data_IF_777753065562
#
_entry.id   IF_777753065562
#
_cell.length_a   1.000
_cell.length_b   1.000
_cell.length_c   1.000
_cell.angle_alpha   90.00
_cell.angle_beta   90.00
_cell.angle_gamma   90.00
#
_symmetry.space_group_name_H-M   'P 1'
#
loop_
_entity.id
_entity.type
_entity.pdbx_description
1 polymer ?
#
# COMPACT_ATOMS: atom_id res chain seq x y z
N UNK A 1 -21.88 15.93 32.91
CA UNK A 1 -22.18 15.71 31.27
C UNK A 1 -21.27 16.74 30.45
N UNK A 2 -20.91 16.30 29.75
CA UNK A 2 -19.97 16.42 28.99
C UNK A 2 -20.55 16.91 27.24
N UNK A 3 -22.01 17.71 27.13
CA UNK A 3 -22.14 17.77 25.55
C UNK A 3 -21.18 18.51 25.11
N UNK A 4 -20.51 18.45 24.33
CA UNK A 4 -19.24 18.82 22.95
C UNK A 4 -20.57 19.22 21.98
N UNK A 5 -20.27 20.52 21.99
CA UNK A 5 -21.07 20.94 20.63
C UNK A 5 -20.82 20.40 19.43
N UNK A 6 -22.01 19.94 18.63
CA UNK A 6 -22.34 19.51 17.47
C UNK A 6 -21.46 19.80 16.76
N UNK A 7 -21.05 18.81 16.09
CA UNK A 7 -19.91 19.26 15.08
C UNK A 7 -20.26 20.01 14.03
N UNK A 8 -19.58 21.06 13.68
CA UNK A 8 -19.86 21.98 12.05
C UNK A 8 -20.42 21.34 10.83
N UNK A 9 -21.48 21.97 10.55
CA UNK A 9 -22.17 21.29 9.41
C UNK A 9 -20.89 20.91 8.11
N UNK A 10 -21.12 20.00 7.53
CA UNK A 10 -20.03 19.43 5.91
C UNK A 10 -20.05 20.58 5.10
N UNK A 11 -19.17 20.71 4.81
CA UNK A 11 -19.36 22.01 3.15
C UNK A 11 -18.75 21.27 2.36
N UNK A 12 -18.79 21.83 1.41
CA UNK A 12 -17.92 21.64 0.09
C UNK A 12 -17.75 22.71 -0.64
N UNK A 13 -16.73 22.88 -1.54
CA UNK A 13 -16.98 23.99 -2.05
C UNK A 13 -17.76 23.77 -3.63
N UNK A 14 -18.44 24.93 -3.79
CA UNK A 14 -19.28 25.18 -4.79
C UNK A 14 -18.85 24.71 -6.07
N UNK A 15 -19.74 24.60 -7.27
CA UNK A 15 -18.86 24.20 -8.51
C UNK A 15 -18.47 25.52 -9.20
N UNK A 16 -18.49 26.89 -8.91
CA UNK A 16 -17.58 27.86 -9.04
C UNK A 16 -16.50 28.16 -7.95
N UNK A 17 -16.53 28.04 -7.24
CA UNK A 17 -15.22 27.39 -5.96
C UNK A 17 -14.30 26.69 -6.93
N UNK A 18 -14.87 25.60 -6.80
CA UNK A 18 -13.70 24.14 -7.76
C UNK A 18 -13.53 24.53 -8.76
N UNK A 19 -14.22 25.15 -9.91
CA UNK A 19 -13.77 25.75 -11.14
C UNK A 19 -12.58 26.21 -11.21
N UNK A 20 -12.93 27.78 -10.19
CA UNK A 20 -11.69 28.59 -10.47
C UNK A 20 -10.52 28.00 -9.50
N UNK A 21 -10.23 27.21 -8.34
CA UNK A 21 -9.52 26.57 -7.81
C UNK A 21 -8.90 25.66 -8.88
N UNK A 22 -9.06 24.84 -9.69
CA UNK A 22 -8.67 24.62 -10.94
C UNK A 22 -8.13 25.45 -11.57
N UNK A 23 -8.92 26.50 -12.22
CA UNK A 23 -8.04 27.61 -12.82
C UNK A 23 -6.44 27.99 -12.01
N UNK A 24 -6.61 28.25 -11.20
CA UNK A 24 -5.17 28.63 -10.04
C UNK A 24 -4.58 27.17 -9.82
N UNK A 25 -5.17 26.45 -9.84
CA UNK A 25 -3.38 25.09 -9.72
C UNK A 25 -3.43 24.99 -11.18
N UNK A 26 -4.12 25.02 -12.46
CA UNK A 26 -3.10 24.76 -13.72
C UNK A 26 -2.58 26.69 -14.33
N UNK A 27 -2.54 27.50 -13.51
CA UNK A 27 -1.49 28.43 -13.46
C UNK A 27 -0.62 28.35 -13.04
N UNK A 28 0.08 27.29 -12.49
CA UNK A 28 0.81 26.64 -11.50
C UNK A 28 0.77 27.51 -9.56
N UNK A 29 -0.33 27.73 -9.58
CA UNK A 29 -0.76 28.50 -7.71
C UNK A 29 -0.32 27.18 -6.97
N UNK A 30 0.03 27.01 -6.27
CA UNK A 30 0.11 26.34 -4.48
C UNK A 30 -1.22 25.55 -4.35
N UNK A 31 -1.26 24.58 -4.13
CA UNK A 31 -2.65 23.81 -3.95
C UNK A 31 -3.53 24.87 -2.27
N UNK A 32 -1.99 25.20 -1.26
CA UNK A 32 -2.09 25.37 -0.14
C UNK A 32 -2.69 27.35 -1.01
N UNK A 33 -2.64 28.19 -1.35
CA UNK A 33 -2.70 28.98 -1.61
C UNK A 33 -3.75 29.63 -2.76
N UNK A 34 -4.16 28.50 -3.69
CA UNK A 34 -5.33 28.35 -4.20
C UNK A 34 -6.50 27.98 -3.35
N UNK A 35 -6.43 26.95 -2.93
CA UNK A 35 -7.85 26.96 -1.78
C UNK A 35 -7.83 27.80 -0.44
N UNK A 36 -6.46 28.68 0.17
CA UNK A 36 -6.80 30.27 0.97
C UNK A 36 -7.63 30.94 -0.15
N UNK A 37 -7.37 31.68 -1.48
CA UNK A 37 -7.76 32.26 -1.64
C UNK A 37 -9.62 31.97 -2.55
N UNK A 38 -9.67 30.23 -2.72
CA UNK A 38 -10.82 29.95 -3.19
C UNK A 38 -11.81 29.49 -1.62
N UNK A 39 -11.17 29.64 -0.51
CA UNK A 39 -12.08 29.87 0.34
C UNK A 39 -12.52 31.49 1.12
N UNK A 40 -11.57 31.74 1.19
CA UNK A 40 -11.75 33.38 1.17
C UNK A 40 -13.28 34.25 0.72
N UNK A 41 -13.45 33.62 -0.17
CA UNK A 41 -14.84 33.97 -1.32
C UNK A 41 -16.34 34.11 -0.41
N UNK A 42 -16.94 34.87 -0.94
CA UNK A 42 -18.30 34.57 0.13
C UNK A 42 -19.19 33.38 -1.09
N UNK A 43 -19.63 32.72 -0.51
CA UNK A 43 -20.38 31.86 -1.20
C UNK A 43 -19.70 30.85 -1.77
N UNK A 44 -17.94 30.51 -1.46
CA UNK A 44 -17.17 29.66 -1.69
C UNK A 44 -17.55 27.97 -1.51
N UNK A 45 -18.63 27.83 -0.45
CA UNK A 45 -18.86 26.77 -0.01
C UNK A 45 -20.46 26.76 0.37
N UNK A 46 -20.77 25.47 0.35
CA UNK A 46 -22.48 24.70 0.08
C UNK A 46 -22.45 23.95 1.51
N UNK A 47 -23.48 24.23 2.26
CA UNK A 47 -23.79 23.25 3.30
C UNK A 47 -24.28 21.68 2.42
N UNK A 48 -24.16 20.62 2.63
CA UNK A 48 -24.13 19.36 2.42
C UNK A 48 -24.60 18.63 3.23
N UNK A 49 -25.54 17.83 3.06
CA UNK A 49 -25.95 16.58 4.44
C UNK A 49 -24.57 15.65 4.37
N UNK A 50 -24.12 15.59 5.46
CA UNK A 50 -22.95 14.65 5.77
C UNK A 50 -23.67 13.33 5.37
N UNK A 51 -22.62 12.55 4.53
CA UNK A 51 -22.74 11.55 4.31
C UNK A 51 -22.61 10.60 4.82
N UNK A 52 -24.07 9.74 5.24
CA UNK A 52 -23.96 8.78 6.02
C UNK A 52 -22.86 8.26 6.97
N UNK A 53 -22.54 8.18 8.05
CA UNK A 53 -20.71 7.23 8.27
C UNK A 53 -20.84 5.97 7.44
N UNK A 54 -19.82 5.84 6.99
CA UNK A 54 -19.48 4.58 6.47
C UNK A 54 -19.68 3.61 7.00
N UNK A 55 -20.36 2.83 6.45
CA UNK A 55 -20.66 1.21 7.52
C UNK A 55 -19.84 1.19 8.12
N UNK A 56 -19.71 0.29 9.43
CA UNK A 56 -18.89 -0.18 10.01
C UNK A 56 -17.90 -0.92 9.28
N UNK A 57 -16.72 -0.49 8.61
CA UNK A 57 -16.05 -1.81 8.50
C UNK A 57 -16.00 -3.01 8.54
N UNK A 58 -16.16 -3.99 7.45
CA UNK A 58 -15.96 -6.02 7.90
C UNK A 58 -14.95 -6.16 8.73
N UNK A 59 -15.05 -6.62 10.13
CA UNK A 59 -14.02 -7.39 10.76
C UNK A 59 -12.88 -7.82 9.90
N UNK A 60 -11.85 -7.68 10.72
CA UNK A 60 -10.78 -8.57 10.01
C UNK A 60 -11.07 -9.91 9.33
N UNK A 61 -10.65 -10.68 8.30
CA UNK A 61 -10.66 -12.20 8.26
C UNK A 61 -9.89 -12.79 8.81
N UNK A 62 -9.97 -14.14 9.37
CA UNK A 62 -8.86 -14.76 9.80
C UNK A 62 -7.69 -15.33 8.88
N UNK A 63 -6.71 -14.83 9.29
CA UNK A 63 -5.66 -15.64 8.25
C UNK A 63 -5.73 -16.75 7.28
N UNK A 64 -5.39 -17.17 6.14
CA UNK A 64 -5.84 -18.35 5.55
C UNK A 64 -4.60 -18.73 5.23
N UNK A 65 -3.15 -18.39 5.67
CA UNK A 65 -1.95 -19.22 5.33
C UNK A 65 -1.30 -18.06 3.96
N UNK A 66 0.13 -18.43 4.35
CA UNK A 66 1.00 -17.93 3.56
C UNK A 66 0.68 -19.17 1.89
N UNK A 67 1.30 -19.07 0.63
CA UNK A 67 1.45 -19.71 -0.58
C UNK A 67 2.73 -19.46 -1.30
N UNK A 68 3.27 -20.75 -1.68
CA UNK A 68 4.43 -20.62 -2.67
C UNK A 68 4.65 -20.78 -4.11
N UNK A 69 3.11 -21.22 -4.96
CA UNK A 69 2.74 -21.26 -5.86
C UNK A 69 2.59 -20.30 -6.78
N UNK A 70 3.74 -20.13 -7.75
CA UNK A 70 4.05 -18.90 -8.44
C UNK A 70 3.56 -18.97 -10.15
N UNK A 71 3.56 -20.55 -10.19
CA UNK A 71 3.08 -20.55 -11.50
C UNK A 71 1.95 -19.78 -12.74
N UNK A 72 1.33 -19.07 -12.22
CA UNK A 72 0.14 -18.30 -12.62
C UNK A 72 0.89 -17.15 -12.64
N UNK A 73 1.84 -16.27 -12.13
CA UNK A 73 2.34 -15.10 -11.76
C UNK A 73 3.29 -14.99 -13.08
N UNK A 74 4.26 -16.02 -13.37
CA UNK A 74 5.39 -15.98 -14.48
C UNK A 74 5.03 -15.92 -15.79
N UNK A 75 3.07 -16.94 -15.91
CA UNK A 75 2.62 -16.69 -16.89
C UNK A 75 1.82 -15.42 -17.26
N UNK A 76 1.25 -14.85 -16.73
CA UNK A 76 0.70 -13.30 -16.57
C UNK A 76 1.99 -12.37 -16.83
N UNK A 77 2.99 -12.64 -16.09
CA UNK A 77 4.21 -11.67 -16.57
C UNK A 77 4.59 -11.82 -18.46
N UNK A 78 4.71 -12.88 -18.73
CA UNK A 78 4.73 -13.34 -19.85
C UNK A 78 3.80 -13.07 -21.16
N UNK A 79 2.73 -12.88 -20.48
CA UNK A 79 1.47 -12.88 -21.61
C UNK A 79 1.22 -11.10 -21.46
N UNK A 80 1.89 -9.91 -20.33
CA UNK A 80 2.00 -8.98 -19.83
C UNK A 80 2.91 -7.92 -20.98
N UNK A 81 4.17 -8.83 -21.17
CA UNK A 81 5.48 -7.86 -22.16
C UNK A 81 4.60 -8.23 -23.48
N UNK A 82 3.70 -9.08 -24.12
CA UNK A 82 3.13 -9.40 -25.36
C UNK A 82 2.14 -8.36 -25.62
N UNK A 83 0.98 -7.94 -24.58
CA UNK A 83 0.22 -6.99 -24.76
C UNK A 83 1.17 -5.55 -24.50
N UNK A 84 1.85 -5.54 -23.83
CA UNK A 84 2.00 -3.95 -23.34
C UNK A 84 3.56 -3.58 -24.08
N UNK A 85 4.03 -4.04 -25.19
CA UNK A 85 5.46 -3.79 -25.48
C UNK A 85 6.16 -2.30 -25.61
N UNK A 86 4.94 -1.26 -24.96
CA UNK A 86 5.56 0.10 -24.88
C UNK A 86 5.53 0.37 -23.48
N UNK A 87 5.67 -0.84 -22.44
CA UNK A 87 5.21 -0.30 -21.00
C UNK A 87 4.18 1.07 -20.35
N UNK A 88 3.29 0.99 -20.86
CA UNK A 88 2.53 2.20 -20.72
C UNK A 88 1.95 1.83 -19.26
N UNK A 89 2.02 0.14 -18.49
CA UNK A 89 1.33 0.42 -17.61
C UNK A 89 2.11 1.21 -16.26
N UNK A 90 1.75 1.40 -15.50
CA UNK A 90 2.01 2.24 -14.16
C UNK A 90 3.26 2.00 -13.24
N UNK A 91 4.33 2.40 -13.70
CA UNK A 91 5.55 1.45 -13.29
C UNK A 91 6.68 0.92 -14.38
N UNK A 92 6.13 0.23 -15.23
CA UNK A 92 6.20 -0.71 -16.01
C UNK A 92 7.39 -0.52 -16.71
N UNK A 93 7.46 0.72 -17.44
CA UNK A 93 8.83 1.44 -18.09
C UNK A 93 10.09 1.17 -16.63
N UNK A 94 10.08 1.19 -16.00
CA UNK A 94 10.86 0.80 -14.71
C UNK A 94 11.57 -0.85 -14.89
N UNK A 95 10.74 -1.34 -14.84
CA UNK A 95 11.21 -2.66 -14.95
C UNK A 95 10.57 -3.91 -16.29
N UNK A 96 9.90 -3.30 -17.39
CA UNK A 96 9.36 -3.41 -18.05
C UNK A 96 9.36 -5.31 -18.40
N UNK A 97 8.74 -5.55 -17.26
CA UNK A 97 7.80 -6.45 -16.76
C UNK A 97 9.20 -7.76 -16.41
N UNK A 98 10.30 -7.54 -16.73
CA UNK A 98 11.69 -8.39 -16.82
C UNK A 98 11.93 -8.89 -14.85
N UNK A 99 11.67 -9.77 -14.63
CA UNK A 99 12.14 -10.37 -13.38
C UNK A 99 14.24 -10.67 -13.35
N UNK A 100 14.31 -10.40 -12.35
CA UNK A 100 15.78 -10.63 -12.18
C UNK A 100 16.40 -12.05 -11.57
N UNK A 101 17.34 -12.72 -12.32
CA UNK A 101 17.46 -14.10 -12.08
C UNK A 101 17.40 -14.34 -10.57
N UNK A 102 16.83 -16.13 -9.87
CA UNK A 102 16.55 -16.17 -8.88
C UNK A 102 18.01 -16.30 -8.10
N UNK A 103 17.43 -16.24 -6.99
CA UNK A 103 18.82 -16.37 -5.72
C UNK A 103 18.59 -17.91 -5.58
N UNK A 104 20.38 -18.62 -5.04
CA UNK A 104 20.33 -20.05 -5.03
C UNK A 104 19.95 -20.06 -3.32
N UNK A 105 19.39 -21.25 -2.74
CA UNK A 105 19.47 -21.84 -1.70
C UNK A 105 20.32 -21.44 -0.66
N UNK A 106 21.49 -20.91 -1.12
CA UNK A 106 22.76 -20.55 -0.10
C UNK A 106 22.96 -19.17 -0.02
N UNK A 107 22.81 -18.50 -1.08
CA UNK A 107 22.42 -16.60 -0.67
C UNK A 107 21.07 -16.11 -0.11
N UNK A 108 19.98 -17.11 0.03
CA UNK A 108 18.41 -16.66 0.72
C UNK A 108 18.88 -17.33 2.25
N UNK A 109 19.80 -18.63 2.78
CA UNK A 109 20.34 -19.10 3.69
C UNK A 109 20.97 -17.98 4.33
N UNK A 110 22.04 -17.25 3.65
CA UNK A 110 22.99 -16.30 4.07
C UNK A 110 22.18 -15.29 4.58
N UNK A 111 21.38 -14.32 3.53
CA UNK A 111 20.51 -13.25 3.95
C UNK A 111 19.75 -13.44 5.21
N UNK A 112 18.77 -14.34 5.46
CA UNK A 112 18.25 -14.79 6.17
C UNK A 112 19.17 -14.75 7.96
N UNK A 113 20.09 -15.40 7.66
CA UNK A 113 20.99 -15.66 8.95
C UNK A 113 21.94 -13.98 9.10
N UNK A 114 21.98 -13.54 8.02
CA UNK A 114 22.63 -12.05 8.59
C UNK A 114 21.88 -10.89 9.01
N UNK A 115 20.30 -11.27 8.64
CA UNK A 115 19.47 -10.32 9.15
C UNK A 115 18.53 -11.05 10.41
N UNK A 116 19.16 -12.62 10.92
CA UNK A 116 18.49 -13.26 11.80
C UNK A 116 17.00 -13.18 11.72
N UNK A 117 16.44 -13.33 10.37
CA UNK A 117 15.25 -13.31 10.20
C UNK A 117 14.90 -14.29 9.17
N UNK A 118 13.48 -15.40 9.23
CA UNK A 118 13.64 -15.84 8.02
C UNK A 118 12.44 -15.33 7.35
N UNK A 119 12.82 -15.44 6.38
CA UNK A 119 11.79 -15.23 5.01
C UNK A 119 10.24 -15.40 5.40
N UNK A 120 8.85 -15.21 5.22
CA UNK A 120 7.89 -15.78 4.78
C UNK A 120 7.68 -16.81 3.44
N UNK A 121 7.18 -17.77 3.57
CA UNK A 121 7.47 -18.80 2.64
C UNK A 121 6.87 -18.25 1.72
N UNK A 122 6.14 -17.62 1.02
CA UNK A 122 5.63 -16.95 -0.17
C UNK A 122 6.95 -16.27 -0.60
N UNK A 123 7.41 -15.46 -0.11
CA UNK A 123 8.74 -14.18 -0.25
C UNK A 123 9.82 -15.25 -0.76
N UNK A 124 10.11 -16.47 0.67
CA UNK A 124 11.23 -16.71 -0.19
C UNK A 124 11.42 -17.77 -1.28
N UNK A 125 9.50 -18.11 -1.08
CA UNK A 125 9.45 -19.09 -2.63
C UNK A 125 10.10 -17.95 -3.69
N UNK A 126 9.75 -16.90 -3.84
CA UNK A 126 9.72 -15.91 -4.88
C UNK A 126 11.26 -15.70 -5.41
N UNK A 127 11.84 -15.43 -4.32
CA UNK A 127 13.85 -15.04 -4.26
C UNK A 127 13.98 -16.39 -5.18
N UNK A 128 13.96 -17.76 -4.85
CA UNK A 128 14.73 -18.88 -5.13
C UNK A 128 14.14 -19.67 -6.13
N UNK A 129 12.50 -19.17 -6.50
CA UNK A 129 12.42 -19.90 -7.68
C UNK A 129 11.39 -19.15 -8.93
N UNK A 130 11.43 -17.84 -8.34
CA UNK A 130 10.90 -16.76 -9.69
C UNK A 130 11.51 -15.82 -10.22
N UNK A 131 12.68 -14.57 -8.91
CA UNK A 131 13.48 -13.64 -9.01
C UNK A 131 13.77 -13.32 -8.17
N UNK A 132 15.08 -12.88 -7.88
CA UNK A 132 15.90 -11.69 -7.06
C UNK A 132 15.04 -10.31 -7.03
N UNK A 133 13.99 -10.11 -7.32
CA UNK A 133 13.35 -8.53 -7.16
C UNK A 133 12.88 -8.51 -8.85
N UNK A 134 12.32 -7.44 -9.23
CA UNK A 134 12.56 -6.61 -10.89
C UNK A 134 10.72 -6.45 -11.02
N UNK A 135 9.96 -7.11 -12.12
CA UNK A 135 8.76 -7.29 -12.29
C UNK A 135 7.34 -6.82 -11.41
N UNK A 136 6.85 -6.21 -10.88
CA UNK A 136 5.59 -6.05 -9.69
C UNK A 136 5.31 -4.77 -9.66
N UNK A 137 4.25 -4.55 -8.78
CA UNK A 137 3.28 -3.50 -8.78
C UNK A 137 4.38 -2.09 -8.22
N UNK A 138 3.96 -1.25 -8.95
CA UNK A 138 4.50 0.11 -8.39
C UNK A 138 5.53 0.40 -10.01
N UNK A 139 7.08 0.24 -8.29
CA UNK A 139 7.97 0.52 -9.56
C UNK A 139 8.85 -1.06 -9.32
N UNK A 140 7.95 -2.37 -8.94
CA UNK A 140 8.55 -3.24 -8.84
C UNK A 140 8.96 -3.76 -7.68
N UNK A 141 9.41 -4.77 -7.53
CA UNK A 141 10.02 -5.62 -6.32
C UNK A 141 10.80 -5.77 -5.79
N UNK A 142 11.56 -5.70 -4.90
CA UNK A 142 12.44 -5.28 -4.25
C UNK A 142 13.56 -6.20 -4.83
N UNK A 143 15.12 -6.39 -4.75
CA UNK A 143 16.32 -7.29 -4.48
C UNK A 143 16.07 -7.71 -3.18
N UNK A 144 16.61 -8.53 -2.99
CA UNK A 144 16.73 -9.24 -1.21
C UNK A 144 17.49 -8.64 -0.59
N UNK A 145 18.43 -7.85 -1.24
CA UNK A 145 19.67 -7.18 -0.73
C UNK A 145 19.03 -5.63 -0.21
N UNK A 146 17.99 -5.25 -0.78
CA UNK A 146 17.20 -4.19 -0.72
C UNK A 146 15.79 -4.01 0.07
N UNK A 147 15.98 -4.95 0.53
CA UNK A 147 14.57 -5.10 0.81
C UNK A 147 14.23 -4.23 2.54
N UNK A 148 13.40 -3.35 2.86
CA UNK A 148 13.36 -2.66 3.64
C UNK A 148 12.93 -3.54 5.04
N UNK A 149 13.41 -3.46 5.93
CA UNK A 149 13.33 -3.73 7.09
C UNK A 149 12.61 -3.34 8.28
N UNK A 150 10.92 -3.32 8.63
CA UNK A 150 10.64 -2.59 9.62
C UNK A 150 10.66 -4.10 11.05
N UNK A 151 11.66 -4.26 11.52
CA UNK A 151 11.84 -4.67 12.70
C UNK A 151 11.91 -6.03 12.62
N UNK A 152 11.64 -6.68 11.48
CA UNK A 152 10.77 -8.36 10.72
C UNK A 152 11.32 -9.56 12.05
N UNK A 153 12.13 -9.16 12.79
CA UNK A 153 12.10 -10.08 13.98
C UNK A 153 10.89 -9.82 15.37
N UNK A 154 10.79 -8.64 15.65
CA UNK A 154 9.50 -8.02 16.18
C UNK A 154 8.15 -8.47 16.03
N UNK A 155 7.02 -8.81 16.82
CA UNK A 155 5.90 -9.23 16.70
C UNK A 155 4.92 -7.99 15.85
N UNK A 156 4.95 -8.18 14.41
CA UNK A 156 3.89 -7.06 14.29
C UNK A 156 2.24 -6.95 15.26
N UNK A 157 2.29 -6.49 15.43
CA UNK A 157 0.79 -5.90 16.26
C UNK A 157 -0.11 -6.48 15.61
N UNK A 158 -0.23 -5.93 14.78
CA UNK A 158 -1.58 -5.49 13.80
C UNK A 158 -2.49 -4.50 14.24
N UNK A 159 -3.16 -4.05 13.06
CA UNK A 159 -3.83 -2.62 13.21
C UNK A 159 -4.94 -2.48 14.43
N UNK A 160 -5.11 -3.08 14.83
CA UNK A 160 -6.27 -3.45 15.95
C UNK A 160 -5.68 -2.84 17.55
N UNK A 161 -4.76 -3.49 17.50
CA UNK A 161 -3.53 -3.40 18.61
C UNK A 161 -2.61 -1.88 18.22
N UNK A 162 -2.67 -1.75 17.01
CA UNK A 162 -1.92 -0.08 16.81
C UNK A 162 -3.11 0.76 17.06
N UNK A 163 -4.53 0.99 16.81
CA UNK A 163 -5.01 1.65 17.05
C UNK A 163 -5.47 1.61 18.80
N UNK A 164 -5.76 0.71 19.16
CA UNK A 164 -5.95 0.74 20.62
C UNK A 164 -4.80 2.19 21.52
N UNK A 165 -3.86 2.06 20.23
CA UNK A 165 -2.69 2.93 21.19
C UNK A 165 -2.67 4.74 20.78
N UNK A 166 -3.39 5.07 19.07
CA UNK A 166 -3.74 5.72 18.30
C UNK A 166 -4.63 6.91 19.28
N UNK A 167 -4.41 8.07 19.14
CA UNK A 167 -5.32 9.49 19.29
C UNK A 167 -6.69 9.18 18.97
N UNK A 168 -7.65 9.38 19.57
CA UNK A 168 -9.04 9.23 19.12
C UNK A 168 -9.39 10.49 18.39
N UNK A 169 -10.20 9.92 16.90
CA UNK A 169 -10.15 10.84 15.99
C UNK A 169 -10.77 10.71 15.12
N UNK A 170 -10.96 8.97 14.13
CA UNK A 170 -11.35 9.27 13.08
C UNK A 170 -11.84 7.28 13.20
N UNK A 171 -13.41 6.78 12.91
CA UNK A 171 -13.71 5.30 12.70
C UNK A 171 -13.22 5.34 11.70
N UNK A 172 -12.02 4.33 11.88
CA UNK A 172 -11.65 3.96 9.95
C UNK A 172 -11.79 2.30 9.63
N UNK A 173 -12.13 2.09 8.53
CA UNK A 173 -12.21 0.44 8.39
C UNK A 173 -10.94 -0.54 9.13
N UNK A 174 -11.68 -1.49 9.60
CA UNK A 174 -11.26 -2.45 10.97
C UNK A 174 -9.45 -2.73 10.51
N UNK A 175 -9.19 -3.10 9.22
CA UNK A 175 -7.87 -3.18 8.51
C UNK A 175 -7.76 -1.96 8.37
N UNK A 176 -7.74 -0.69 8.51
CA UNK A 176 -6.96 0.32 8.47
C UNK A 176 -6.24 1.34 9.62
N UNK A 177 -5.32 1.77 9.53
CA UNK A 177 -4.99 2.72 11.01
C UNK A 177 -4.57 4.42 9.82
N UNK A 178 -5.12 5.29 9.88
CA UNK A 178 -4.33 6.63 9.54
C UNK A 178 -4.04 7.41 11.21
N UNK A 179 -2.75 6.93 11.01
CA UNK A 179 -1.59 7.43 12.22
C UNK A 179 0.15 7.53 11.52
N UNK A 180 0.54 8.26 11.43
CA UNK A 180 2.00 8.52 11.42
C UNK A 180 2.75 7.85 12.15
N UNK A 181 3.48 6.51 11.38
CA UNK A 181 3.52 5.41 12.30
C UNK A 181 5.19 6.22 12.69
N UNK A 182 5.90 5.91 13.65
CA UNK A 182 7.12 6.19 14.22
C UNK A 182 7.57 5.14 13.86
N UNK A 183 9.00 5.26 13.25
CA UNK A 183 9.83 4.23 12.49
C UNK A 183 9.83 2.92 14.04
N UNK A 184 9.80 3.21 15.23
CA UNK A 184 9.90 2.64 16.61
C UNK A 184 8.52 1.47 16.16
N UNK A 185 7.31 1.88 15.89
CA UNK A 185 6.06 1.31 15.89
C UNK A 185 5.79 0.30 14.36
N UNK A 186 6.98 0.82 13.23
CA UNK A 186 6.82 -0.46 12.37
C UNK A 186 7.71 -1.43 12.58
N UNK A 187 7.36 -2.33 12.87
CA UNK A 187 7.67 -3.60 13.61
C UNK A 187 6.99 -5.01 12.82
N UNK A 188 7.50 -6.02 12.91
CA UNK A 188 7.21 -7.71 12.33
C UNK A 188 7.42 -7.61 10.62
N UNK A 189 7.75 -6.42 10.12
CA UNK A 189 7.09 -6.18 8.57
C UNK A 189 8.92 -6.22 7.66
N UNK A 190 8.40 -7.09 6.47
CA UNK A 190 9.78 -6.72 5.74
C UNK A 190 8.97 -6.03 4.17
N UNK A 191 9.29 -5.05 3.50
CA UNK A 191 9.17 -4.33 2.52
C UNK A 191 9.36 -5.13 1.29
N UNK A 192 8.84 -5.78 0.26
CA UNK A 192 8.63 -6.07 -0.90
C UNK A 192 8.74 -5.13 -2.02
N UNK A 193 7.85 -4.32 -1.84
CA UNK A 193 7.67 -3.46 -2.97
C UNK A 193 7.19 -1.79 -2.95
N UNK A 194 8.05 -1.17 -3.57
CA UNK A 194 8.20 0.14 -3.56
C UNK A 194 6.98 1.05 -4.79
N UNK A 195 6.08 1.82 -4.60
CA UNK A 195 5.29 2.51 -5.33
C UNK A 195 5.87 4.10 -5.37
N UNK A 196 6.56 4.33 -4.52
CA UNK A 196 6.70 6.04 -4.31
C UNK A 196 6.34 6.71 -3.30
N UNK A 197 6.35 8.23 -3.31
CA UNK A 197 5.68 8.60 -2.18
C UNK A 197 6.03 7.84 -0.75
N UNK A 198 6.94 6.99 -0.73
CA UNK A 198 7.57 6.29 0.87
C UNK A 198 5.67 5.46 1.37
N UNK A 199 5.60 4.79 0.00
CA UNK A 199 4.62 3.70 0.00
C UNK A 199 5.26 2.09 -0.48
N UNK A 200 4.87 1.64 0.92
CA UNK A 200 5.76 0.06 0.26
C UNK A 200 4.52 -0.64 0.42
N UNK A 201 4.35 -1.73 -0.19
CA UNK A 201 3.78 -3.00 0.18
C UNK A 201 4.45 -4.28 0.97
N UNK A 202 3.83 -4.56 2.46
CA UNK A 202 5.03 -4.90 2.99
C UNK A 202 4.43 -6.80 3.46
N UNK A 203 5.17 -7.40 3.64
CA UNK A 203 4.26 -8.78 4.48
C UNK A 203 4.56 -8.90 5.78
N UNK A 204 4.10 -9.66 6.66
CA UNK A 204 3.44 -9.99 7.87
C UNK A 204 5.34 -10.84 7.83
N UNK A 205 6.15 -11.35 9.22
CA UNK A 205 6.91 -11.72 9.63
C UNK A 205 6.90 -12.74 10.43
N UNK A 206 5.49 -12.35 11.15
CA UNK A 206 5.42 -12.72 12.80
C UNK A 206 4.01 -13.06 13.36
N UNK A 207 3.46 -14.20 13.69
CA UNK A 207 1.87 -14.92 13.70
C UNK A 207 1.03 -14.77 12.37
N UNK A 208 0.50 -13.81 11.60
CA UNK A 208 -0.06 -13.71 10.44
C UNK A 208 0.84 -13.68 9.32
N UNK A 209 2.14 -14.19 9.12
CA UNK A 209 2.84 -14.75 8.32
C UNK A 209 2.92 -14.93 6.97
N UNK A 210 2.96 -14.03 6.24
CA UNK A 210 2.72 -13.61 4.86
C UNK A 210 1.55 -12.55 4.48
N UNK A 211 1.03 -12.24 5.11
CA UNK A 211 -0.20 -11.07 4.98
C UNK A 211 0.67 -10.07 4.72
N UNK A 212 -0.28 -9.54 3.53
CA UNK A 212 0.16 -8.20 2.84
C UNK A 212 -0.48 -7.22 3.46
N UNK A 213 0.21 -6.14 4.55
CA UNK A 213 0.02 -4.40 4.50
C UNK A 213 0.74 -3.81 3.85
N UNK A 214 0.05 -2.72 3.38
CA UNK A 214 0.55 -1.47 2.63
C UNK A 214 1.00 -0.52 3.90
N UNK A 215 2.20 0.24 3.92
CA UNK A 215 2.20 0.91 5.23
C UNK A 215 3.23 2.52 4.49
N UNK A 216 2.35 3.25 4.61
CA UNK A 216 2.70 4.86 3.93
C UNK A 216 2.83 5.90 4.84
N UNK A 217 3.11 6.87 4.60
CA UNK A 217 3.32 8.35 5.65
C UNK A 217 1.87 8.59 6.23
N UNK A 218 0.90 8.12 6.15
CA UNK A 218 -0.14 8.26 6.74
C UNK A 218 -0.66 7.16 7.59
N UNK A 219 -0.29 6.24 7.40
CA UNK A 219 -0.49 5.39 8.64
C UNK A 219 0.13 3.40 8.00
N UNK A 220 -0.81 2.32 8.42
CA UNK A 220 -1.11 1.15 7.89
C UNK A 220 -2.05 0.34 7.49
N UNK A 221 -2.37 -0.41 5.92
CA UNK A 221 -3.37 -1.00 6.06
C UNK A 221 -3.37 -2.21 5.78
N UNK A 222 -4.31 -3.13 6.37
CA UNK A 222 -4.19 -4.70 6.25
C UNK A 222 -5.13 -5.43 5.30
N UNK A 223 -4.38 -6.55 4.24
CA UNK A 223 -5.03 -7.15 3.31
C UNK A 223 -5.17 -8.52 3.65
N UNK A 224 -6.35 -9.12 3.44
CA UNK A 224 -6.77 -10.39 3.11
C UNK A 224 -6.10 -10.85 2.47
N UNK A 225 -4.65 -10.82 1.65
CA UNK A 225 -4.25 -11.64 0.67
C UNK A 225 -2.36 -11.99 0.91
N UNK A 226 -2.33 -12.85 0.44
CA UNK A 226 -1.10 -13.43 0.14
C UNK A 226 -0.04 -12.13 -0.60
N UNK A 227 1.19 -12.87 -0.45
CA UNK A 227 2.22 -11.82 -1.78
C UNK A 227 1.47 -12.07 -3.00
N UNK A 228 1.53 -13.21 -3.26
CA UNK A 228 1.16 -13.83 -4.52
C UNK A 228 -0.45 -13.27 -5.10
N UNK A 229 -1.07 -13.32 -4.26
CA UNK A 229 -2.62 -12.94 -4.47
C UNK A 229 -2.04 -11.37 -4.81
N UNK A 230 -1.49 -10.64 -3.89
CA UNK A 230 -1.71 -8.83 -3.81
C UNK A 230 -0.71 -8.61 -5.71
N UNK A 231 0.21 -9.05 -6.07
CA UNK A 231 1.32 -9.32 -7.60
C UNK A 231 -0.08 -9.74 -8.21
N UNK A 232 -0.78 -10.94 -8.29
CA UNK A 232 -1.45 -11.38 -9.25
C UNK A 232 -2.71 -10.61 -9.64
N UNK A 233 -3.65 -9.98 -8.25
CA UNK A 233 -4.50 -9.14 -8.66
C UNK A 233 -3.61 -7.36 -9.42
N UNK A 234 -2.79 -6.98 -8.76
CA UNK A 234 -1.81 -6.39 -10.00
C UNK A 234 -1.73 -6.93 -11.79
N UNK A 235 -1.36 -7.44 -12.22
CA UNK A 235 -1.24 -8.50 -13.05
C UNK A 235 -2.50 -8.29 -14.36
N UNK A 236 -3.79 -8.89 -12.84
CA UNK A 236 -5.30 -9.07 -13.63
C UNK A 236 -5.36 -7.55 -13.88
N UNK A 237 -4.83 -6.69 -13.27
CA UNK A 237 -5.77 -5.50 -13.30
C UNK A 237 -4.47 -4.60 -14.86
N UNK A 238 -3.32 -4.94 -14.88
CA UNK A 238 -2.53 -4.29 -15.76
C UNK A 238 -3.12 -4.86 -16.94
N UNK A 239 -2.99 -6.09 -17.19
CA UNK A 239 -3.52 -7.14 -18.29
C UNK A 239 -4.87 -6.74 -18.83
N UNK A 240 -6.09 -6.46 -17.74
CA UNK A 240 -6.96 -6.11 -18.33
C UNK A 240 -7.16 -4.20 -18.66
N UNK A 241 -6.22 -3.26 -18.89
CA UNK A 241 -5.72 -2.22 -19.00
C UNK A 241 -5.11 -2.21 -20.28
N UNK A 242 -4.11 -3.32 -20.81
CA UNK A 242 -3.60 -3.37 -21.85
C UNK A 242 -4.73 -4.25 -23.21
N UNK A 243 -5.62 -4.37 -23.47
CA UNK A 243 -6.33 -5.18 -24.07
C UNK A 243 -7.24 -4.01 -24.58
#
# INVERSE_FOLDING_TARGET
>A
MNDAPPPPPARRLTAAAKAKLNELLKSGVSVSDAMRTVSSEPGAFEEVTAPPPPAPPPPRLPWKGDTTDWTSVVAKLERLRELDPSCKVFGAATHGYRLAPPLTEREVVALEKKWKVKLPPGLRAFYTQVGNGGAGPGYGLLPAEKLERFKPATAYPGVEALRARAPKGSELPANRLLAPLRPSQRTGLIAFAHHGCNIYSAVVCTGDVGRVVSVDEDGISEFDETLIDHVTAWLDEAIRGSG
#
